data_IF_145884288911
#
_entry.id   IF_145884288911
#
_cell.length_a   1.000
_cell.length_b   1.000
_cell.length_c   1.000
_cell.angle_alpha   90.00
_cell.angle_beta   90.00
_cell.angle_gamma   90.00
#
_symmetry.space_group_name_H-M   'P 1'
#
loop_
_entity.id
_entity.type
_entity.pdbx_description
1 polymer ?
#
# COMPACT_ATOMS: atom_id res chain seq x y z
N UNK A 1 -11.71 -2.67 -19.98
CA UNK A 1 -10.87 -3.76 -19.71
C UNK A 1 -9.59 -3.63 -19.51
N UNK A 2 -8.89 -3.53 -18.44
CA UNK A 2 -7.76 -3.07 -18.08
C UNK A 2 -6.86 -3.86 -18.82
N UNK A 3 -5.35 -3.05 -19.90
CA UNK A 3 -4.33 -3.99 -20.42
C UNK A 3 -3.46 -4.65 -19.48
N UNK A 4 -2.68 -5.97 -20.21
CA UNK A 4 -1.59 -6.74 -19.13
C UNK A 4 -1.03 -5.96 -18.91
N UNK A 5 -0.16 -4.61 -19.48
CA UNK A 5 0.52 -3.78 -19.00
C UNK A 5 0.11 -3.17 -17.76
N UNK A 6 -1.14 -2.34 -18.00
CA UNK A 6 -1.48 -1.60 -16.67
C UNK A 6 -1.89 -2.30 -15.45
N UNK A 7 -2.18 -4.18 -15.96
CA UNK A 7 -2.32 -4.73 -14.62
C UNK A 7 -1.34 -5.18 -14.13
N UNK A 8 -0.33 -5.29 -14.65
CA UNK A 8 1.02 -5.22 -13.96
C UNK A 8 1.91 -4.27 -13.32
N UNK A 9 1.55 -3.21 -13.97
CA UNK A 9 2.09 -1.78 -13.44
C UNK A 9 1.53 -1.89 -11.79
N UNK A 10 0.45 -2.07 -11.89
CA UNK A 10 -1.04 -2.21 -10.74
C UNK A 10 -0.61 -3.41 -9.35
N UNK A 11 0.02 -4.28 -10.25
CA UNK A 11 0.50 -5.70 -9.38
C UNK A 11 1.85 -5.26 -8.83
N UNK A 12 2.64 -4.46 -9.42
CA UNK A 12 3.77 -3.94 -8.62
C UNK A 12 3.79 -3.11 -7.41
N UNK A 13 2.89 -1.86 -8.12
CA UNK A 13 2.27 -0.92 -7.49
C UNK A 13 1.71 -1.61 -5.64
N UNK A 14 1.19 -2.45 -6.14
CA UNK A 14 0.21 -2.74 -4.65
C UNK A 14 1.37 -3.44 -3.93
N UNK A 15 2.34 -4.32 -4.67
CA UNK A 15 3.06 -5.23 -3.93
C UNK A 15 4.31 -4.47 -3.43
N UNK A 16 4.17 -3.17 -3.61
CA UNK A 16 5.22 -2.42 -2.83
C UNK A 16 4.66 -1.48 -1.60
N UNK A 17 3.33 -1.01 -1.80
CA UNK A 17 2.98 -1.06 -0.20
C UNK A 17 2.66 -2.16 0.52
N UNK A 18 2.47 -3.79 0.16
CA UNK A 18 2.67 -4.30 1.30
C UNK A 18 4.07 -4.97 1.58
N UNK A 19 4.82 -4.78 1.04
CA UNK A 19 6.32 -5.06 1.55
C UNK A 19 7.10 -4.36 2.09
N UNK A 20 6.50 -2.72 1.56
CA UNK A 20 6.97 -1.93 2.79
C UNK A 20 6.22 -2.25 3.92
N UNK A 21 5.12 -2.42 3.76
CA UNK A 21 4.01 -2.15 5.04
C UNK A 21 4.94 -3.31 5.76
N UNK A 22 4.96 -4.72 5.39
CA UNK A 22 5.42 -5.87 6.09
C UNK A 22 6.61 -5.64 6.60
N UNK A 23 7.78 -4.78 6.57
CA UNK A 23 8.79 -5.07 7.03
C UNK A 23 9.39 -3.50 7.66
N UNK A 24 8.67 -3.03 7.70
CA UNK A 24 8.53 -1.15 8.75
C UNK A 24 8.06 -1.56 10.04
N UNK A 25 8.16 -1.48 11.05
CA UNK A 25 8.64 -2.11 12.74
C UNK A 25 6.73 -0.95 13.00
N UNK A 26 6.56 0.27 12.47
CA UNK A 26 5.53 0.82 12.74
C UNK A 26 4.40 1.15 11.99
N UNK A 27 4.47 0.40 10.66
CA UNK A 27 3.28 0.27 9.48
C UNK A 27 1.96 -0.40 10.01
N UNK A 28 0.89 -0.26 9.44
CA UNK A 28 -0.17 -0.10 9.98
C UNK A 28 -0.58 -2.08 9.95
N UNK A 29 -0.92 -3.12 10.45
CA UNK A 29 -0.87 -4.63 10.03
C UNK A 29 -1.72 -4.44 8.74
N UNK A 30 -1.12 -4.81 7.52
CA UNK A 30 -1.66 -5.03 6.43
C UNK A 30 -2.74 -6.75 6.21
N UNK A 31 -4.00 -6.34 6.26
CA UNK A 31 -5.28 -7.53 5.99
C UNK A 31 -4.92 -8.43 4.46
N UNK A 32 -5.15 -7.27 3.60
CA UNK A 32 -5.43 -7.81 2.34
C UNK A 32 -5.24 -6.72 1.02
N UNK A 33 -4.33 -7.15 0.59
CA UNK A 33 -4.19 -6.60 -1.07
C UNK A 33 -4.53 -7.27 -2.57
N UNK A 34 -5.28 -6.46 -3.01
CA UNK A 34 -5.72 -7.16 -4.43
C UNK A 34 -5.80 -5.95 -5.55
N UNK A 35 -5.48 -6.68 -6.71
CA UNK A 35 -5.12 -5.94 -7.96
C UNK A 35 -6.54 -5.57 -8.87
N UNK A 36 -7.61 -6.29 -8.11
CA UNK A 36 -8.58 -6.18 -8.52
C UNK A 36 -9.92 -4.97 -8.59
N UNK A 37 -9.67 -4.16 -9.50
CA UNK A 37 -10.83 -3.09 -9.60
C UNK A 37 -11.48 -3.04 -8.82
N UNK A 38 -11.80 -1.83 -7.49
CA UNK A 38 -13.14 -1.93 -7.14
C UNK A 38 -13.50 -0.30 -6.88
N UNK A 39 -14.56 -0.17 -7.87
CA UNK A 39 -15.07 1.38 -8.58
C UNK A 39 -14.36 1.63 -9.76
N UNK A 40 -14.71 3.26 -9.96
CA UNK A 40 -14.21 3.62 -10.50
C UNK A 40 -12.96 4.36 -10.85
N UNK A 41 -12.24 4.76 -9.76
CA UNK A 41 -11.02 5.24 -9.70
C UNK A 41 -9.81 4.74 -8.85
N UNK A 42 -10.41 3.18 -8.58
CA UNK A 42 -9.23 2.31 -8.06
C UNK A 42 -8.81 0.81 -8.62
N UNK A 43 -7.86 1.11 -9.20
CA UNK A 43 -7.29 -0.49 -9.62
C UNK A 43 -6.69 -1.45 -9.25
N UNK A 44 -6.21 -1.02 -8.06
CA UNK A 44 -5.72 -2.12 -7.05
C UNK A 44 -6.05 -1.42 -5.65
N UNK A 45 -5.86 -2.50 -4.60
CA UNK A 45 -6.37 -2.10 -3.05
C UNK A 45 -5.69 -2.72 -1.90
N UNK A 46 -5.00 -1.91 -0.76
CA UNK A 46 -4.30 -2.26 0.30
C UNK A 46 -5.29 -1.83 1.13
N UNK A 47 -6.24 -2.88 2.49
CA UNK A 47 -6.61 -2.61 3.59
C UNK A 47 -5.63 -3.08 4.66
N UNK A 48 -5.84 -1.75 5.23
CA UNK A 48 -4.95 -2.05 6.94
C UNK A 48 -5.90 -2.13 8.23
N UNK A 49 -5.70 -2.59 9.26
CA UNK A 49 -6.34 -2.68 10.83
C UNK A 49 -6.07 -1.07 11.02
N UNK A 50 -6.64 -0.12 11.22
CA UNK A 50 -6.64 0.97 11.62
C UNK A 50 -5.81 1.08 13.00
N UNK A 51 -4.77 1.81 13.59
CA UNK A 51 -4.44 2.41 14.94
C UNK A 51 -5.17 2.91 15.54
N UNK A 52 -5.64 2.65 16.78
CA UNK A 52 -6.81 3.79 17.30
C UNK A 52 -5.96 4.89 18.28
N UNK A 53 -4.43 5.13 17.80
CA UNK A 53 -3.86 5.99 18.72
C UNK A 53 -3.74 6.87 18.09
N UNK A 54 -4.36 7.72 19.13
CA UNK A 54 -4.64 9.55 18.67
C UNK A 54 -3.55 10.18 18.57
N UNK A 55 -2.36 9.72 18.64
CA UNK A 55 -1.06 10.38 19.18
C UNK A 55 0.09 9.77 18.43
N UNK A 56 0.68 10.21 17.65
CA UNK A 56 1.73 9.71 16.60
C UNK A 56 2.92 9.86 16.66
N UNK A 57 3.77 9.40 17.00
CA UNK A 57 5.53 9.53 16.97
C UNK A 57 5.71 9.84 15.72
N UNK A 58 6.77 10.65 15.67
CA UNK A 58 7.85 10.76 14.56
C UNK A 58 8.37 9.51 13.33
N UNK A 59 8.40 8.35 14.06
CA UNK A 59 8.96 7.16 13.28
C UNK A 59 7.58 6.62 13.17
N UNK A 60 6.70 6.46 13.51
CA UNK A 60 5.35 6.04 12.86
C UNK A 60 4.94 6.53 11.87
N UNK A 61 4.75 8.05 11.89
CA UNK A 61 4.99 9.02 10.81
C UNK A 61 5.61 8.80 9.50
N UNK A 62 6.99 8.34 9.97
CA UNK A 62 7.93 8.27 8.87
C UNK A 62 7.57 6.74 7.99
N UNK A 63 7.41 6.01 9.07
CA UNK A 63 6.96 4.47 8.37
C UNK A 63 5.52 4.44 7.57
N UNK A 64 4.81 5.34 7.86
CA UNK A 64 3.29 5.43 6.82
C UNK A 64 3.80 5.99 5.73
N UNK A 65 4.55 6.78 5.96
CA UNK A 65 5.00 7.83 4.74
C UNK A 65 5.79 6.80 3.88
N UNK A 66 6.72 6.36 4.41
CA UNK A 66 7.53 4.98 3.68
C UNK A 66 6.16 4.14 3.02
N UNK A 67 5.53 3.67 3.72
CA UNK A 67 4.52 2.28 3.22
C UNK A 67 3.80 3.07 1.83
N UNK A 68 3.43 4.59 2.43
CA UNK A 68 2.49 5.07 1.53
C UNK A 68 3.71 5.38 0.07
N UNK A 69 4.61 5.97 -0.07
CA UNK A 69 5.54 5.52 -1.13
C UNK A 69 6.11 4.47 -1.99
N UNK A 70 5.72 3.52 -1.39
CA UNK A 70 6.45 2.19 -1.46
C UNK A 70 5.64 1.93 -3.13
N UNK A 71 4.29 2.13 -2.85
CA UNK A 71 4.07 2.11 -4.13
C UNK A 71 4.44 2.22 -5.45
N UNK A 72 4.69 3.85 -5.55
CA UNK A 72 5.39 4.27 -6.56
C UNK A 72 6.79 3.69 -6.86
N UNK A 73 7.35 3.82 -5.25
CA UNK A 73 8.90 3.44 -5.65
C UNK A 73 8.90 1.87 -6.30
N UNK A 74 7.89 1.17 -6.26
CA UNK A 74 8.46 -0.22 -6.90
C UNK A 74 7.51 -0.47 -8.18
N UNK A 75 7.47 0.76 -8.74
CA UNK A 75 6.96 0.46 -10.66
C UNK A 75 8.12 0.86 -11.13
N UNK A 76 9.61 1.52 -10.74
CA UNK A 76 10.57 1.84 -11.26
C UNK A 76 11.75 0.60 -11.57
#
# INVERSE_FOLDING_TARGET
VISKLERRTVAYHESGHAVAGWFLEHAEPLLKVTIVPRGSAALGFAQYVPNENLLMTKEQLFDMTCMTLGGRASEE
#
